data_IF_888723512598
#
_entry.id   IF_888723512598
#
_cell.length_a   1.000
_cell.length_b   1.000
_cell.length_c   1.000
_cell.angle_alpha   90.00
_cell.angle_beta   90.00
_cell.angle_gamma   90.00
#
_symmetry.space_group_name_H-M   'P 1'
#
loop_
_entity.id
_entity.type
_entity.pdbx_description
1 polymer ?
#
# COMPACT_ATOMS: atom_id res chain seq x y z
N UNK A 1 -6.22 -0.51 18.34
CA UNK A 1 -4.96 -0.71 18.20
C UNK A 1 -4.87 -1.06 16.62
N UNK A 2 -4.37 0.00 16.03
CA UNK A 2 -4.07 0.42 14.19
C UNK A 2 -4.08 -0.69 13.65
N UNK A 3 -4.54 -1.12 13.49
CA UNK A 3 -3.85 -2.13 12.57
C UNK A 3 -3.22 -1.49 11.19
N UNK A 4 -1.54 -1.52 11.15
CA UNK A 4 -0.83 -0.94 10.08
C UNK A 4 -1.39 -2.07 8.88
N UNK A 5 -1.35 -1.88 7.87
CA UNK A 5 -1.93 -2.86 6.30
C UNK A 5 -0.15 -2.13 5.96
N UNK A 6 0.33 -3.67 5.32
CA UNK A 6 1.67 -3.46 4.66
C UNK A 6 1.22 -3.51 2.85
N UNK A 7 2.10 -2.84 2.13
CA UNK A 7 2.27 -3.26 0.58
C UNK A 7 1.99 -4.27 0.84
N UNK A 8 2.37 -5.86 0.91
CA UNK A 8 2.97 -6.82 0.74
C UNK A 8 1.73 -7.74 0.94
N UNK A 9 0.69 -7.25 2.10
CA UNK A 9 -0.66 -7.95 2.46
C UNK A 9 -1.63 -7.23 1.28
N UNK A 10 -1.28 -6.31 1.26
CA UNK A 10 -2.37 -5.95 -0.01
C UNK A 10 -1.70 -6.75 -1.52
N UNK A 11 -0.58 -6.53 -1.85
CA UNK A 11 -0.18 -7.73 -2.95
C UNK A 11 -0.50 -8.91 -2.99
N UNK A 12 -0.52 -9.63 -1.49
CA UNK A 12 -1.26 -11.21 -1.77
C UNK A 12 -2.91 -10.97 -1.81
N UNK A 13 -3.74 -10.11 -0.93
CA UNK A 13 -5.07 -9.58 -1.04
C UNK A 13 -5.33 -9.47 -2.43
N UNK A 14 -4.78 -8.69 -3.08
CA UNK A 14 -5.24 -8.44 -4.54
C UNK A 14 -4.63 -9.16 -5.79
N UNK A 15 -3.38 -9.86 -5.37
CA UNK A 15 -3.12 -10.99 -6.56
C UNK A 15 -2.34 -9.97 -7.20
N UNK A 16 -1.21 -8.80 -6.45
CA UNK A 16 -0.91 -7.94 -7.70
C UNK A 16 0.61 -8.03 -7.11
N UNK A 17 1.69 -7.29 -7.71
CA UNK A 17 2.92 -7.47 -7.30
C UNK A 17 2.73 -5.96 -6.42
N UNK A 18 3.70 -6.34 -5.21
CA UNK A 18 3.83 -5.29 -4.22
C UNK A 18 4.74 -4.22 -4.74
N UNK A 19 5.27 -4.40 -5.46
CA UNK A 19 5.97 -3.03 -6.51
C UNK A 19 5.24 -2.55 -7.10
N UNK A 20 4.11 -2.75 -7.68
CA UNK A 20 3.24 -1.86 -8.28
C UNK A 20 2.07 -1.05 -7.45
N UNK A 21 1.91 -1.44 -6.02
CA UNK A 21 1.53 -0.87 -5.25
C UNK A 21 2.36 0.38 -4.78
N UNK A 22 3.78 -0.66 -4.42
CA UNK A 22 4.70 0.60 -3.99
C UNK A 22 5.21 1.99 -4.49
N UNK A 23 5.01 1.81 -6.32
CA UNK A 23 5.02 2.29 -6.69
C UNK A 23 3.95 3.38 -7.00
N UNK A 24 2.47 2.94 -7.53
CA UNK A 24 1.61 3.78 -7.04
C UNK A 24 1.24 4.86 -5.46
N UNK A 25 1.98 3.97 -4.51
CA UNK A 25 1.91 4.76 -3.31
C UNK A 25 2.93 6.25 -3.21
N UNK A 26 3.88 5.98 -3.71
CA UNK A 26 5.32 7.05 -4.00
C UNK A 26 4.68 8.11 -4.87
N UNK A 27 4.34 7.38 -5.71
CA UNK A 27 3.49 8.64 -7.34
C UNK A 27 2.11 9.61 -6.05
N UNK A 28 1.39 9.53 -5.32
CA UNK A 28 0.79 9.56 -4.32
C UNK A 28 1.50 10.49 -3.27
N UNK A 29 2.85 10.63 -3.27
CA UNK A 29 3.70 11.30 -2.76
C UNK A 29 3.48 10.75 -1.02
N UNK A 30 3.19 9.44 -1.11
CA UNK A 30 2.90 9.09 0.50
C UNK A 30 3.99 8.24 1.35
N UNK A 31 5.17 8.19 0.11
CA UNK A 31 6.38 7.93 0.75
C UNK A 31 7.42 8.65 0.82
N UNK A 32 7.63 9.18 2.13
CA UNK A 32 8.65 10.20 2.48
C UNK A 32 9.96 9.78 3.15
N UNK A 33 10.06 8.76 3.15
CA UNK A 33 11.39 8.49 4.23
C UNK A 33 11.99 7.20 3.73
N UNK A 34 13.06 7.27 3.34
CA UNK A 34 13.83 5.94 2.95
C UNK A 34 14.15 4.91 3.99
N UNK A 35 14.05 3.76 3.32
CA UNK A 35 14.50 2.55 4.44
C UNK A 35 13.00 2.69 5.58
N UNK A 36 12.27 3.49 5.33
CA UNK A 36 11.05 3.39 6.11
C UNK A 36 10.07 1.95 5.89
N UNK A 37 9.46 1.37 6.86
CA UNK A 37 8.75 0.25 6.74
C UNK A 37 7.63 0.43 6.26
N UNK A 38 6.95 0.14 5.48
CA UNK A 38 5.56 0.86 4.69
C UNK A 38 4.11 0.05 5.70
N UNK A 39 4.05 0.97 6.28
CA UNK A 39 2.97 1.07 7.39
C UNK A 39 1.74 1.75 6.49
N UNK A 40 0.46 1.36 5.90
CA UNK A 40 -0.74 1.85 5.32
C UNK A 40 -1.96 2.00 6.11
N UNK A 41 -2.21 3.09 6.64
CA UNK A 41 -3.23 3.11 7.30
C UNK A 41 -4.59 2.43 6.88
N UNK A 42 -5.48 1.86 7.47
CA UNK A 42 -6.87 1.29 6.48
C UNK A 42 -7.50 2.71 5.57
N UNK A 43 -7.36 3.80 5.82
CA UNK A 43 -8.14 4.63 4.68
C UNK A 43 -7.21 4.67 3.30
N UNK A 44 -5.85 4.13 3.77
CA UNK A 44 -5.15 4.20 2.25
C UNK A 44 -5.01 2.95 1.77
N UNK A 45 -4.84 1.98 2.78
CA UNK A 45 -5.53 0.52 1.99
C UNK A 45 -6.52 0.30 1.22
N UNK A 46 -7.89 0.92 1.42
CA UNK A 46 -8.87 1.04 1.01
C UNK A 46 -8.87 1.71 -0.62
N UNK A 47 -7.84 3.25 -0.39
CA UNK A 47 -7.53 3.27 -1.89
C UNK A 47 -6.78 2.65 -2.71
N UNK A 48 -5.50 2.12 -2.16
CA UNK A 48 -4.97 1.12 -2.77
C UNK A 48 -6.08 -0.64 -3.67
N UNK A 49 -6.84 -0.87 -2.59
CA UNK A 49 -8.01 -1.46 -2.96
C UNK A 49 -9.00 -1.06 -4.10
N UNK A 50 -9.05 0.08 -3.97
CA UNK A 50 -10.36 0.59 -5.13
C UNK A 50 -9.84 0.48 -5.98
N UNK A 51 -8.48 1.11 -6.23
CA UNK A 51 -7.30 1.39 -7.46
C UNK A 51 -7.23 -0.15 -8.16
N UNK A 52 -7.11 -1.16 -7.37
CA UNK A 52 -6.32 -2.21 -8.06
C UNK A 52 -7.75 -3.02 -8.31
N UNK A 53 -8.68 -3.59 -7.44
CA UNK A 53 -9.80 -4.41 -7.45
C UNK A 53 -10.74 -4.50 -8.35
N UNK A 54 -10.17 -4.22 -9.26
CA UNK A 54 -10.81 -3.94 -10.82
C UNK A 54 -11.44 -5.34 -11.45
#
# INVERSE_FOLDING_TARGET
>A
MTETITPRQLAAELSVSDRIIRQWLRDQGWQSVPYARWELTPDQADQVRARFRR
#
